data_IF_275344575503
#
_entry.id   IF_275344575503
#
_cell.length_a   1.000
_cell.length_b   1.000
_cell.length_c   1.000
_cell.angle_alpha   90.00
_cell.angle_beta   90.00
_cell.angle_gamma   90.00
#
_symmetry.space_group_name_H-M   'P 1'
#
loop_
_entity.id
_entity.type
_entity.pdbx_description
1 polymer ?
#
# COMPACT_ATOMS: atom_id res chain seq x y z
N UNK A 1 -9.75 20.77 -3.83
CA UNK A 1 -8.48 20.61 -2.94
C UNK A 1 -7.87 19.92 -3.96
N UNK A 2 -8.53 18.19 -4.34
CA UNK A 2 -7.43 17.11 -4.98
C UNK A 2 -7.03 17.37 -6.19
N UNK A 3 -7.99 18.60 -7.02
CA UNK A 3 -7.47 19.57 -8.03
C UNK A 3 -6.20 19.86 -8.73
N UNK A 4 -6.36 20.69 -7.62
CA UNK A 4 -5.48 21.65 -6.66
C UNK A 4 -3.72 20.97 -6.58
N UNK A 5 -3.79 19.48 -5.98
CA UNK A 5 -2.79 18.88 -5.52
C UNK A 5 -2.40 18.13 -6.68
N UNK A 6 -3.01 18.00 -8.16
CA UNK A 6 -2.57 16.96 -8.99
C UNK A 6 -1.55 18.74 -9.79
N UNK A 7 -1.66 19.82 -9.42
CA UNK A 7 -1.26 20.74 -10.66
C UNK A 7 -0.60 21.65 -9.75
N UNK A 8 -0.57 21.71 -8.21
CA UNK A 8 0.41 22.39 -8.01
C UNK A 8 0.49 22.13 -6.20
N UNK A 9 2.27 22.33 -5.60
CA UNK A 9 2.52 21.65 -4.49
C UNK A 9 1.80 22.33 -3.47
N UNK A 10 1.84 21.53 -2.34
CA UNK A 10 0.53 22.11 -1.30
C UNK A 10 0.89 23.79 -0.08
N UNK A 11 2.28 23.91 0.17
CA UNK A 11 3.09 25.12 -0.52
C UNK A 11 2.62 26.33 -0.92
N UNK A 12 2.28 26.39 -2.13
CA UNK A 12 1.61 26.78 -3.43
C UNK A 12 0.09 26.97 -3.09
N UNK A 13 -0.25 26.34 -2.46
CA UNK A 13 -1.92 26.06 -2.59
C UNK A 13 -2.20 27.82 -1.48
N UNK A 14 -3.20 28.57 -1.56
CA UNK A 14 -3.67 29.50 -0.59
C UNK A 14 -5.41 29.57 -0.66
N UNK A 15 -5.71 29.88 1.15
CA UNK A 15 -7.02 29.70 1.28
C UNK A 15 -7.45 30.79 0.37
N UNK A 16 -7.23 32.16 -0.07
CA UNK A 16 -7.83 32.60 -0.69
C UNK A 16 -8.54 31.87 -2.12
N UNK A 17 -7.56 31.06 -3.23
CA UNK A 17 -7.84 30.55 -4.18
C UNK A 17 -8.76 29.35 -3.72
N UNK A 18 -8.40 28.76 -3.02
CA UNK A 18 -9.57 27.50 -2.24
C UNK A 18 -10.96 28.02 -1.95
N UNK A 19 -11.02 29.51 -1.40
CA UNK A 19 -12.46 30.02 -1.30
C UNK A 19 -12.93 30.50 -2.35
N UNK A 20 -11.99 30.97 -3.31
CA UNK A 20 -12.89 31.47 -4.96
C UNK A 20 -13.31 29.97 -5.58
N UNK A 21 -12.17 28.42 -5.24
CA UNK A 21 -12.82 27.68 -5.91
C UNK A 21 -14.40 27.23 -5.28
N UNK A 22 -14.72 27.32 -3.94
CA UNK A 22 -15.66 27.39 -3.44
C UNK A 22 -16.38 27.89 -3.62
N UNK A 23 -16.47 29.26 -3.77
CA UNK A 23 -17.79 30.04 -3.54
C UNK A 23 -18.03 30.32 -1.97
N UNK A 24 -16.82 30.51 -1.23
CA UNK A 24 -17.14 30.85 0.52
C UNK A 24 -16.18 32.24 1.06
N UNK A 25 -16.07 32.35 1.91
CA UNK A 25 -15.54 33.75 2.91
C UNK A 25 -14.61 32.80 3.38
N UNK A 26 -13.62 33.22 3.59
CA UNK A 26 -12.72 33.07 4.17
C UNK A 26 -12.51 32.28 6.31
N UNK A 27 -14.01 32.86 6.90
CA UNK A 27 -14.53 32.32 8.05
C UNK A 27 -15.05 31.05 7.67
N UNK A 28 -15.53 30.81 6.73
CA UNK A 28 -16.45 29.91 6.57
C UNK A 28 -15.18 28.14 5.93
N UNK A 29 -14.14 28.81 5.71
CA UNK A 29 -13.14 27.84 5.70
C UNK A 29 -12.19 27.40 7.20
N UNK A 30 -12.48 28.87 7.45
CA UNK A 30 -11.57 28.28 8.74
C UNK A 30 -12.39 28.02 9.92
N UNK A 31 -13.79 27.96 9.56
CA UNK A 31 -15.01 26.56 10.34
C UNK A 31 -14.22 25.42 10.35
N UNK A 32 -14.29 25.03 9.21
CA UNK A 32 -14.31 23.51 8.48
C UNK A 32 -13.05 22.89 8.60
N UNK A 33 -11.77 23.86 8.71
CA UNK A 33 -10.52 23.47 8.49
C UNK A 33 -9.35 24.75 9.05
N UNK A 34 -8.58 23.99 9.63
CA UNK A 34 -7.37 24.84 10.76
C UNK A 34 -6.59 25.47 9.80
N UNK A 35 -5.99 24.58 8.66
CA UNK A 35 -4.78 24.92 7.59
C UNK A 35 -5.47 24.58 6.13
N UNK A 36 -4.46 24.60 5.20
CA UNK A 36 -4.20 23.93 4.28
C UNK A 36 -3.90 22.61 4.14
N UNK A 37 -2.89 22.25 5.10
CA UNK A 37 -2.10 21.13 5.43
C UNK A 37 -3.02 19.59 5.85
N UNK A 38 -3.42 19.93 6.58
CA UNK A 38 -5.06 19.48 7.02
C UNK A 38 -5.91 19.16 6.31
N UNK A 39 -6.12 19.74 5.17
CA UNK A 39 -7.33 20.31 4.51
C UNK A 39 -6.55 19.10 3.25
N UNK A 40 -5.48 19.23 2.73
CA UNK A 40 -4.55 18.51 1.83
C UNK A 40 -4.88 17.02 2.25
N UNK A 41 -4.80 16.86 3.83
CA UNK A 41 -4.20 15.35 4.21
C UNK A 41 -6.34 14.83 4.55
N UNK A 42 -7.05 15.68 4.88
CA UNK A 42 -8.26 14.88 4.85
C UNK A 42 -8.93 14.77 3.72
N UNK A 43 -8.23 15.36 2.42
CA UNK A 43 -9.10 15.34 0.81
C UNK A 43 -8.21 13.95 0.66
N UNK A 44 -7.29 13.90 0.48
CA UNK A 44 -6.27 12.64 0.12
C UNK A 44 -7.06 11.24 0.45
N UNK A 45 -6.66 11.64 2.04
CA UNK A 45 -7.88 10.47 3.00
C UNK A 45 -8.76 9.60 2.59
N UNK A 46 -9.70 10.86 1.80
CA UNK A 46 -10.77 10.86 1.62
C UNK A 46 -11.23 10.62 0.10
N UNK A 47 -9.78 10.69 -0.59
CA UNK A 47 -9.75 10.52 -2.22
C UNK A 47 -8.93 8.59 -2.38
N UNK A 48 -8.18 8.35 -0.96
CA UNK A 48 -8.12 7.16 -1.22
C UNK A 48 -9.18 5.98 -1.46
N UNK A 49 -8.95 5.21 -2.46
CA UNK A 49 -10.16 3.94 -2.60
C UNK A 49 -9.80 2.89 -1.94
N UNK A 50 -10.94 2.82 -0.62
CA UNK A 50 -10.84 1.39 -0.05
C UNK A 50 -10.56 0.07 -0.87
N UNK A 51 -11.30 0.59 -1.74
CA UNK A 51 -10.49 -0.66 -2.74
C UNK A 51 -9.12 -0.88 -2.95
N UNK A 52 -8.12 -0.11 -3.38
CA UNK A 52 -6.66 -0.08 -3.46
C UNK A 52 -6.26 -1.60 -2.19
N UNK A 53 -6.25 -1.00 -0.91
CA UNK A 53 -5.91 -2.04 0.00
C UNK A 53 -6.10 -2.83 -0.17
N UNK A 54 -7.25 -3.90 -0.54
CA UNK A 54 -7.86 -4.69 -0.81
C UNK A 54 -7.38 -5.85 -1.75
N UNK A 55 -7.17 -4.80 -3.13
CA UNK A 55 -6.56 -5.33 -4.17
C UNK A 55 -5.59 -5.85 -4.13
N UNK A 56 -4.70 -5.01 -3.38
CA UNK A 56 -3.12 -5.10 -2.93
C UNK A 56 -3.24 -6.37 -2.11
N UNK A 57 -3.93 -6.14 -1.41
CA UNK A 57 -3.89 -7.16 -0.23
C UNK A 57 -4.15 -8.68 -0.80
N UNK A 58 -4.97 -8.49 -1.79
CA UNK A 58 -5.45 -9.89 -2.77
C UNK A 58 -4.20 -10.22 -3.78
N UNK A 59 -3.18 -9.26 -4.17
CA UNK A 59 -2.69 -9.49 -4.93
C UNK A 59 -1.60 -9.89 -3.94
N UNK A 60 -0.48 -9.83 -3.01
CA UNK A 60 0.46 -9.36 -2.25
C UNK A 60 -0.06 -11.45 -1.61
N UNK A 61 -1.21 -11.57 -1.30
CA UNK A 61 -1.61 -12.93 -1.12
C UNK A 61 -2.11 -14.19 -1.49
N UNK A 62 -1.90 -13.84 -3.29
CA UNK A 62 -2.21 -14.98 -4.21
C UNK A 62 -1.54 -15.96 -4.55
N UNK A 63 0.12 -15.78 -3.89
CA UNK A 63 1.12 -16.41 -3.82
C UNK A 63 0.86 -17.75 -3.19
N UNK A 64 0.06 -18.11 -2.09
CA UNK A 64 -0.04 -18.87 -1.08
C UNK A 64 -0.88 -20.27 -1.68
N UNK A 65 -1.38 -19.88 -2.89
CA UNK A 65 -2.16 -21.53 -3.81
C UNK A 65 -1.18 -21.79 -4.91
N UNK A 66 -0.80 -22.48 -4.94
CA UNK A 66 0.26 -23.00 -6.32
C UNK A 66 -0.46 -23.25 -7.35
N UNK A 67 -2.06 -23.75 -7.63
CA UNK A 67 -2.29 -23.76 -8.79
C UNK A 67 -4.19 -22.89 -8.75
N UNK A 68 -4.10 -22.67 -7.92
CA UNK A 68 -5.57 -21.56 -7.95
C UNK A 68 -5.12 -20.11 -7.83
N UNK A 69 -3.86 -19.72 -7.73
CA UNK A 69 -3.49 -18.09 -7.38
C UNK A 69 -3.98 -17.81 -9.08
N UNK A 70 -3.64 -17.82 -10.16
CA UNK A 70 -3.56 -16.96 -11.36
C UNK A 70 -5.85 -16.63 -11.62
N UNK A 71 -6.01 -18.23 -11.07
CA UNK A 71 -7.91 -18.55 -11.45
C UNK A 71 -9.04 -17.29 -10.48
N UNK A 72 -7.85 -17.44 -9.37
CA UNK A 72 -8.57 -16.21 -8.09
C UNK A 72 -7.94 -15.33 -8.00
N UNK A 73 -6.80 -15.10 -8.63
CA UNK A 73 -6.70 -13.10 -9.55
C UNK A 73 -6.80 -12.74 -10.11
N UNK A 74 -7.67 -13.60 -11.06
CA UNK A 74 -8.73 -13.13 -12.27
C UNK A 74 -9.59 -13.25 -12.20
N UNK A 75 -10.23 -13.98 -10.86
CA UNK A 75 -11.87 -13.53 -10.61
C UNK A 75 -11.59 -12.85 -9.00
N UNK A 76 -10.89 -12.10 -8.45
CA UNK A 76 -10.96 -11.01 -7.70
C UNK A 76 -10.43 -9.71 -8.20
N UNK A 77 -9.98 -10.09 -9.48
CA UNK A 77 -9.52 -9.10 -10.16
C UNK A 77 -10.89 -8.29 -11.11
N UNK A 78 -11.13 -9.72 -11.79
CA UNK A 78 -12.33 -8.98 -12.53
C UNK A 78 -14.34 -9.13 -11.69
N UNK A 79 -14.14 -9.72 -10.16
CA UNK A 79 -14.83 -9.36 -9.18
C UNK A 79 -14.93 -8.23 -8.41
N UNK A 80 -13.49 -7.85 -7.64
CA UNK A 80 -13.42 -7.44 -6.65
C UNK A 80 -12.28 -5.58 -7.31
N UNK A 81 -11.97 -5.80 -8.63
CA UNK A 81 -11.08 -4.87 -8.87
C UNK A 81 -12.19 -3.89 -10.06
N UNK A 82 -13.21 -4.19 -9.62
CA UNK A 82 -14.23 -2.77 -10.76
C UNK A 82 -13.71 -1.51 -9.60
N UNK A 83 -12.58 -1.37 -9.92
CA UNK A 83 -12.24 0.28 -9.24
C UNK A 83 -12.32 1.17 -10.16
N UNK A 84 -12.98 1.88 -10.11
CA UNK A 84 -13.31 3.15 -10.86
C UNK A 84 -12.37 3.65 -11.45
N UNK A 85 -11.83 3.59 -12.98
CA UNK A 85 -10.65 3.79 -13.71
C UNK A 85 -10.41 5.80 -12.73
N UNK A 86 -11.47 6.04 -13.17
CA UNK A 86 -11.19 7.45 -12.39
C UNK A 86 -10.44 7.76 -10.98
N UNK A 87 -10.74 6.82 -10.18
CA UNK A 87 -9.70 7.27 -9.26
C UNK A 87 -8.58 6.61 -9.13
N UNK A 88 -8.52 5.54 -9.77
CA UNK A 88 -7.02 5.19 -9.99
C UNK A 88 -6.12 6.31 -11.25
N UNK A 89 -6.97 6.82 -11.81
CA UNK A 89 -6.23 7.62 -13.19
C UNK A 89 -5.81 8.94 -12.02
N UNK A 90 -6.39 9.26 -11.33
CA UNK A 90 -6.21 10.24 -10.15
C UNK A 90 -5.42 10.40 -9.18
N UNK A 91 -5.18 9.12 -8.68
CA UNK A 91 -4.08 8.47 -8.00
C UNK A 91 -2.62 8.52 -8.38
N UNK A 92 -2.47 8.10 -10.05
CA UNK A 92 -1.51 8.05 -10.57
C UNK A 92 -0.78 8.99 -11.05
N UNK A 93 -1.97 10.11 -11.19
CA UNK A 93 -1.23 11.56 -11.47
C UNK A 93 -1.00 12.12 -10.41
N UNK A 94 -1.77 11.92 -9.00
CA UNK A 94 -1.20 12.16 -7.53
C UNK A 94 0.07 11.89 -7.19
N UNK A 95 0.34 10.86 -7.57
CA UNK A 95 2.02 10.07 -7.41
C UNK A 95 3.08 10.78 -8.32
N UNK A 96 2.09 11.14 -9.49
CA UNK A 96 3.38 11.53 -10.17
C UNK A 96 3.71 13.14 -10.59
N UNK A 97 2.73 13.36 -9.17
CA UNK A 97 2.55 15.26 -8.80
C UNK A 97 3.84 15.88 -8.17
N UNK A 98 3.16 17.16 -8.09
CA UNK A 98 4.62 17.52 -6.71
C UNK A 98 4.16 17.22 -5.69
N UNK A 99 3.03 16.72 -5.22
CA UNK A 99 3.19 16.33 -3.90
C UNK A 99 2.78 14.95 -4.03
N UNK A 100 3.49 13.86 -4.90
CA UNK A 100 3.89 12.67 -5.01
C UNK A 100 4.19 12.15 -3.36
N UNK A 101 5.69 12.71 -2.48
CA UNK A 101 5.93 12.11 -1.38
C UNK A 101 4.85 12.53 0.12
N UNK A 102 3.96 12.98 -0.26
CA UNK A 102 2.52 13.40 0.31
C UNK A 102 1.61 12.31 -0.12
N UNK A 103 0.97 12.26 -1.02
CA UNK A 103 0.72 10.78 -1.13
C UNK A 103 1.25 9.59 -1.30
N UNK A 104 2.16 9.45 -1.22
CA UNK A 104 2.77 7.98 -0.86
C UNK A 104 2.74 8.03 0.72
N UNK A 105 3.00 9.00 1.56
CA UNK A 105 2.83 9.15 3.10
C UNK A 105 1.70 8.10 3.15
N UNK A 106 0.51 8.86 2.59
CA UNK A 106 -0.84 8.63 2.98
C UNK A 106 -1.41 7.43 2.48
N UNK A 107 -1.10 6.97 1.65
CA UNK A 107 -1.15 5.34 0.93
C UNK A 107 -0.89 4.75 2.08
N UNK A 108 0.64 4.86 2.12
CA UNK A 108 1.59 3.77 3.17
C UNK A 108 0.97 3.82 4.06
N UNK A 109 0.35 4.68 4.85
CA UNK A 109 0.08 4.95 6.45
C UNK A 109 -1.63 4.02 6.20
N UNK A 110 -2.38 4.18 4.82
CA UNK A 110 -3.54 3.37 4.95
C UNK A 110 -3.24 1.75 5.03
N UNK A 111 -2.48 1.78 3.91
CA UNK A 111 -2.06 0.30 3.65
C UNK A 111 -1.88 -0.29 4.83
N UNK A 112 -0.79 0.28 5.52
CA UNK A 112 -0.11 -0.07 6.88
C UNK A 112 -1.24 -1.01 8.26
N UNK A 113 -2.50 -0.42 7.96
CA UNK A 113 -3.51 -0.33 8.96
C UNK A 113 -3.98 -2.05 8.44
N UNK A 114 -3.78 -2.09 7.01
CA UNK A 114 -3.95 -3.49 6.90
C UNK A 114 -3.06 -4.78 7.25
N UNK A 115 -2.50 -4.35 7.62
CA UNK A 115 -0.98 -5.54 7.99
C UNK A 115 -1.14 -6.34 8.93
N UNK A 116 -1.69 -5.90 10.00
CA UNK A 116 -2.18 -7.41 10.75
C UNK A 116 -3.26 -8.30 10.59
N UNK A 117 -4.16 -8.09 9.36
CA UNK A 117 -5.04 -8.86 8.90
C UNK A 117 -4.25 -9.28 8.52
N UNK A 118 -3.33 -9.09 7.06
CA UNK A 118 -2.63 -9.72 6.26
C UNK A 118 -1.83 -11.18 7.22
N UNK A 119 -0.89 -10.99 8.35
CA UNK A 119 -0.20 -11.63 8.62
C UNK A 119 -1.03 -13.07 9.48
N UNK A 120 -2.06 -12.43 10.37
CA UNK A 120 -3.45 -13.68 10.78
C UNK A 120 -3.80 -14.01 9.97
N UNK A 121 -4.24 -13.96 8.14
CA UNK A 121 -4.51 -14.99 7.16
C UNK A 121 -3.27 -15.14 6.96
N UNK A 122 -2.20 -14.80 6.56
CA UNK A 122 -1.09 -15.77 6.26
C UNK A 122 -0.65 -17.04 6.86
N UNK A 123 -0.62 -16.31 8.08
CA UNK A 123 0.02 -16.96 9.38
C UNK A 123 -0.65 -17.28 11.11
N UNK A 124 -2.37 -17.30 10.98
CA UNK A 124 -3.00 -17.64 11.60
C UNK A 124 -2.23 -18.48 13.22
N UNK A 125 -1.26 -19.23 13.23
CA UNK A 125 -0.77 -19.58 14.38
C UNK A 125 0.39 -19.52 14.33
N UNK A 126 1.15 -18.21 13.36
CA UNK A 126 2.67 -18.04 13.83
C UNK A 126 2.80 -16.61 14.27
N UNK A 127 3.81 -16.52 15.59
CA UNK A 127 4.24 -15.12 15.72
C UNK A 127 5.25 -14.80 14.79
N UNK A 128 4.69 -13.82 13.94
CA UNK A 128 6.05 -12.99 13.02
C UNK A 128 6.62 -11.88 13.75
N UNK A 129 7.93 -11.71 13.58
CA UNK A 129 8.55 -10.54 13.99
C UNK A 129 8.05 -9.45 13.20
N UNK A 130 7.25 -8.37 13.90
CA UNK A 130 6.59 -7.40 13.42
C UNK A 130 7.47 -6.26 12.65
N UNK A 131 8.67 -6.63 12.88
CA UNK A 131 9.82 -5.53 12.69
C UNK A 131 9.71 -6.11 10.90
N UNK A 132 10.16 -7.02 10.24
CA UNK A 132 10.32 -7.46 9.77
C UNK A 132 9.62 -7.37 8.43
N UNK A 133 8.18 -7.73 9.24
CA UNK A 133 6.95 -8.04 8.44
C UNK A 133 6.30 -6.15 7.71
N UNK A 134 6.31 -5.48 9.06
CA UNK A 134 6.39 -3.89 8.51
C UNK A 134 7.47 -3.38 7.33
N UNK A 135 8.66 -3.79 7.64
CA UNK A 135 9.56 -3.82 6.10
C UNK A 135 9.53 -4.21 4.94
N UNK A 136 9.16 -5.70 5.30
CA UNK A 136 8.86 -6.26 3.58
C UNK A 136 7.55 -5.54 3.37
N UNK A 137 6.81 -5.70 4.25
CA UNK A 137 5.40 -4.75 3.57
C UNK A 137 5.11 -3.47 2.97
N UNK A 138 6.22 -2.68 4.01
CA UNK A 138 6.57 -0.93 3.13
C UNK A 138 7.14 -1.26 1.78
N UNK A 139 8.23 -2.12 1.37
CA UNK A 139 8.78 -2.46 0.40
C UNK A 139 7.90 -3.08 -1.08
N UNK A 140 7.24 -3.83 -0.51
CA UNK A 140 6.07 -4.34 -1.32
C UNK A 140 5.24 -3.11 -1.98
N UNK A 141 4.89 -2.26 -0.84
CA UNK A 141 3.65 -1.56 -1.39
C UNK A 141 4.43 -0.16 -1.92
N UNK A 142 5.66 -0.26 -1.39
CA UNK A 142 6.13 1.19 -2.12
C UNK A 142 6.30 0.86 -3.57
N UNK A 143 6.66 -0.37 -3.86
CA UNK A 143 7.12 -1.29 -5.54
C UNK A 143 5.93 -0.78 -6.57
N UNK A 144 4.59 -1.17 -5.63
CA UNK A 144 3.75 -0.96 -6.04
C UNK A 144 3.00 0.31 -6.56
N UNK A 145 3.17 1.35 -5.91
CA UNK A 145 3.25 2.89 -5.54
C UNK A 145 4.43 3.28 -7.00
N UNK A 146 5.30 3.01 -6.93
CA UNK A 146 5.97 3.56 -8.12
C UNK A 146 5.53 2.96 -9.61
N UNK A 147 4.78 2.02 -9.85
CA UNK A 147 4.56 1.64 -10.74
C UNK A 147 3.28 2.23 -11.35
N UNK A 148 2.32 2.78 -10.18
CA UNK A 148 1.26 3.53 -10.16
C UNK A 148 1.62 4.62 -10.97
N UNK A 149 2.72 5.82 -9.95
CA UNK A 149 3.40 6.62 -10.56
C UNK A 149 4.15 6.57 -12.11
N UNK A 150 5.22 5.38 -12.19
CA UNK A 150 5.39 5.39 -13.95
C UNK A 150 4.03 5.49 -14.98
N UNK A 151 2.77 4.81 -14.39
CA UNK A 151 2.01 4.74 -15.09
C UNK A 151 1.56 6.29 -15.00
N UNK A 152 1.32 7.12 -14.46
CA UNK A 152 1.29 8.36 -14.15
C UNK A 152 2.32 9.41 -15.04
N UNK A 153 3.24 9.03 -15.49
CA UNK A 153 4.29 9.76 -16.07
C UNK A 153 4.64 9.11 -17.32
N UNK A 154 3.89 8.10 -17.42
CA UNK A 154 4.26 7.44 -19.01
C UNK A 154 3.02 7.51 -19.78
N UNK A 155 2.10 7.74 -20.85
CA UNK A 155 1.01 8.22 -21.53
C UNK A 155 0.47 6.62 -21.83
N UNK A 156 1.26 5.50 -21.07
CA UNK A 156 0.35 4.13 -21.09
C UNK A 156 -0.42 4.43 -20.62
N UNK A 157 -1.49 3.98 -21.54
CA UNK A 157 -3.01 3.34 -21.51
C UNK A 157 -3.28 2.00 -21.12
N UNK A 158 -1.81 1.07 -20.05
CA UNK A 158 -2.34 0.22 -19.85
C UNK A 158 -2.73 0.18 -18.18
N UNK A 159 -3.95 -0.72 -18.33
CA UNK A 159 -4.82 -1.00 -17.43
C UNK A 159 -3.97 -1.29 -15.83
N UNK A 160 -4.08 -0.29 -14.25
CA UNK A 160 -3.45 -0.86 -13.30
C UNK A 160 -3.00 -2.33 -12.92
N UNK A 161 -4.64 -3.35 -13.31
CA UNK A 161 -4.47 -4.54 -13.22
C UNK A 161 -3.86 -5.25 -13.91
N UNK A 162 -2.79 -5.00 -14.93
CA UNK A 162 -2.03 -5.41 -15.73
C UNK A 162 -0.99 -5.07 -15.41
N UNK A 163 -0.60 -4.21 -14.85
CA UNK A 163 1.10 -3.60 -14.06
C UNK A 163 0.77 -4.73 -12.82
N UNK A 164 -0.18 -4.88 -12.12
CA UNK A 164 -0.20 -5.77 -10.89
C UNK A 164 -0.21 -6.90 -11.38
N UNK A 165 -0.96 -7.63 -12.41
CA UNK A 165 -0.61 -8.95 -13.25
C UNK A 165 0.59 -9.09 -13.29
N UNK A 166 1.64 -8.28 -13.96
CA UNK A 166 2.92 -8.61 -14.68
C UNK A 166 3.37 -8.93 -13.02
N UNK A 167 3.73 -7.88 -12.24
CA UNK A 167 4.17 -8.57 -10.88
C UNK A 167 3.83 -9.35 -10.12
N UNK A 168 2.30 -9.93 -10.51
CA UNK A 168 2.21 -10.98 -9.59
C UNK A 168 2.75 -12.65 -9.63
N UNK A 169 4.03 -13.01 -10.50
CA UNK A 169 4.59 -14.04 -10.59
C UNK A 169 5.31 -14.15 -9.35
N UNK A 170 6.41 -12.59 -9.22
CA UNK A 170 7.86 -12.66 -8.40
C UNK A 170 7.28 -11.86 -7.02
N UNK A 171 6.52 -10.73 -6.77
CA UNK A 171 6.21 -10.11 -5.79
C UNK A 171 5.62 -10.66 -4.70
N UNK A 172 4.61 -11.23 -4.40
CA UNK A 172 3.55 -12.41 -3.99
C UNK A 172 4.33 -13.46 -3.33
N UNK A 173 5.28 -14.02 -4.18
CA UNK A 173 6.19 -15.11 -4.01
C UNK A 173 7.14 -14.95 -2.82
N UNK A 174 7.89 -13.76 -3.36
CA UNK A 174 9.01 -13.18 -2.77
C UNK A 174 8.62 -12.47 -0.98
N UNK A 175 7.20 -12.02 -1.21
CA UNK A 175 6.42 -11.17 0.13
C UNK A 175 6.74 -12.33 0.68
N UNK A 176 5.69 -13.38 0.59
CA UNK A 176 5.39 -14.81 1.21
C UNK A 176 6.46 -15.31 2.04
N UNK A 177 7.63 -15.68 0.89
CA UNK A 177 9.05 -15.97 1.46
C UNK A 177 10.05 -15.18 2.23
N UNK A 178 9.91 -13.99 2.10
CA UNK A 178 10.22 -12.62 3.31
C UNK A 178 9.35 -12.94 5.23
N UNK A 179 8.20 -12.88 4.66
CA UNK A 179 7.65 -13.08 5.77
C UNK A 179 7.74 -14.52 6.74
N UNK A 180 7.39 -15.70 5.67
CA UNK A 180 8.10 -17.13 6.50
C UNK A 180 9.77 -16.95 6.89
N UNK A 181 10.46 -16.35 6.59
CA UNK A 181 11.63 -16.01 7.19
C UNK A 181 11.52 -15.62 8.57
N UNK A 182 10.67 -13.84 9.11
CA UNK A 182 10.72 -13.52 9.73
C UNK A 182 9.64 -14.16 10.52
N UNK A 183 8.82 -15.23 10.35
CA UNK A 183 8.41 -16.43 11.38
C UNK A 183 9.17 -17.02 12.03
N UNK A 184 10.33 -17.33 11.05
CA UNK A 184 11.58 -18.73 11.80
C UNK A 184 12.50 -18.33 12.84
N UNK A 185 12.55 -16.93 12.86
CA UNK A 185 13.88 -16.32 14.07
C UNK A 185 13.67 -16.14 14.88
N UNK A 186 12.23 -17.02 15.42
CA UNK A 186 11.78 -16.57 17.04
C UNK A 186 11.57 -17.92 17.20
N UNK A 187 12.45 -19.34 16.44
CA UNK A 187 11.59 -20.73 16.84
C UNK A 187 12.42 -21.40 17.49
N UNK A 188 13.91 -21.55 17.99
CA UNK A 188 15.13 -21.80 18.36
C UNK A 188 15.64 -21.45 19.66
N UNK A 189 15.28 -21.73 20.98
CA UNK A 189 16.23 -21.60 22.68
C UNK A 189 17.22 -22.67 21.30
N UNK A 190 18.66 -22.49 21.58
CA UNK A 190 19.58 -23.46 21.40
C UNK A 190 19.93 -24.25 22.38
N UNK A 191 19.20 -25.29 22.42
CA UNK A 191 19.56 -26.77 23.11
C UNK A 191 20.02 -27.86 22.74
N UNK A 192 21.23 -28.60 23.40
CA UNK A 192 21.86 -29.33 23.03
C UNK A 192 23.35 -29.12 22.47
N UNK A 193 24.37 -28.79 23.31
CA UNK A 193 25.57 -29.45 23.74
C UNK A 193 25.47 -30.38 24.40
N UNK A 194 24.97 -31.18 24.65
CA UNK A 194 25.53 -32.89 25.09
C UNK A 194 26.73 -32.81 24.47
N UNK A 195 27.54 -33.19 25.01
CA UNK A 195 29.34 -33.63 24.85
C UNK A 195 28.77 -34.96 25.73
N UNK A 196 29.79 -35.95 25.23
CA UNK A 196 29.17 -37.34 25.73
C UNK A 196 30.56 -37.57 26.62
N UNK A 197 30.02 -37.87 27.92
CA UNK A 197 30.77 -37.98 28.84
C UNK A 197 31.86 -39.33 28.07
N UNK A 198 32.78 -39.23 28.38
CA UNK A 198 33.66 -40.33 28.19
C UNK A 198 33.23 -41.75 29.36
N UNK A 199 32.89 -42.86 28.78
CA UNK A 199 33.28 -44.21 30.15
C UNK A 199 34.61 -44.47 30.48
N UNK A 200 34.66 -45.05 31.63
CA UNK A 200 36.27 -44.79 32.71
C UNK A 200 36.77 -46.11 31.77
N UNK A 201 38.30 -46.00 31.49
CA UNK A 201 39.09 -47.08 32.49
C UNK A 201 40.08 -46.68 33.67
#
# INVERSE_FOLDING_TARGET
MLTRLITQSVDKITVRELTEDCHCNRSTFYYYSDNIDKLADAALERALPYELPLALLSFLTAGNAPDNANRQLDAIVKERVSMRSEYIDMLCRLLNGPNASLVEREVKAAMMQMLPVIITRLFPDKKVDEVSARIVFESATGSILSMMAYRGASDLKIPVERIILTMAPELPQAFIACLKRATAEHGQPTTDRQSPLPEAD
#
